data_IF_221756460584
#
_entry.id   IF_221756460584
#
_cell.length_a   1.000
_cell.length_b   1.000
_cell.length_c   1.000
_cell.angle_alpha   90.00
_cell.angle_beta   90.00
_cell.angle_gamma   90.00
#
_symmetry.space_group_name_H-M   'P 1'
#
loop_
_entity.id
_entity.type
_entity.pdbx_description
1 polymer ?
#
# COMPACT_ATOMS: atom_id res chain seq x y z
N UNK A 1 25.00 37.48 -23.19
CA UNK A 1 24.23 36.77 -22.07
C UNK A 1 23.56 35.34 -22.52
N UNK A 2 24.55 33.93 -22.38
CA UNK A 2 23.88 32.57 -23.16
C UNK A 2 22.87 32.03 -22.51
N UNK A 3 21.75 31.80 -23.41
CA UNK A 3 20.45 31.00 -23.00
C UNK A 3 20.49 30.11 -22.87
N UNK A 4 21.80 29.59 -23.29
CA UNK A 4 21.39 27.48 -23.01
C UNK A 4 21.68 27.43 -21.53
N UNK A 5 22.01 28.43 -20.67
CA UNK A 5 22.30 27.76 -19.32
C UNK A 5 20.77 27.53 -18.13
N UNK A 6 19.85 28.46 -19.17
CA UNK A 6 18.56 28.61 -18.21
C UNK A 6 17.78 27.39 -18.48
N UNK A 7 17.94 27.11 -19.83
CA UNK A 7 16.60 25.83 -20.06
C UNK A 7 17.37 25.11 -19.73
N UNK A 8 18.82 24.39 -19.01
CA UNK A 8 19.65 23.20 -18.51
C UNK A 8 18.83 23.15 -16.91
N UNK A 9 19.14 24.52 -16.62
CA UNK A 9 18.48 24.54 -15.11
C UNK A 9 17.05 24.22 -14.75
N UNK A 10 16.01 24.62 -15.93
CA UNK A 10 14.23 24.49 -16.20
C UNK A 10 13.96 22.71 -16.05
N UNK A 11 14.59 22.13 -17.05
CA UNK A 11 15.02 20.56 -16.94
C UNK A 11 15.00 20.05 -15.79
N UNK A 12 16.44 20.71 -14.99
CA UNK A 12 16.72 20.01 -14.01
C UNK A 12 15.78 20.04 -12.91
N UNK A 13 15.16 21.18 -12.59
CA UNK A 13 14.42 21.68 -11.75
C UNK A 13 12.85 20.71 -11.97
N UNK A 14 12.32 20.39 -13.22
CA UNK A 14 11.31 19.33 -13.16
C UNK A 14 11.39 17.94 -12.60
N UNK A 15 12.54 17.56 -13.22
CA UNK A 15 13.55 16.01 -13.62
C UNK A 15 13.17 16.42 -11.39
N UNK A 16 13.91 17.39 -10.45
CA UNK A 16 14.01 17.09 -9.54
C UNK A 16 12.48 16.76 -8.77
N UNK A 17 11.65 18.09 -9.36
CA UNK A 17 10.14 17.75 -8.51
C UNK A 17 9.33 16.08 -8.79
N UNK A 18 10.06 15.36 -10.40
CA UNK A 18 9.40 14.45 -10.65
C UNK A 18 9.87 13.01 -9.27
N UNK A 19 11.30 13.31 -9.34
CA UNK A 19 12.17 12.78 -8.38
C UNK A 19 11.18 12.64 -6.95
N UNK A 20 10.95 13.90 -6.23
CA UNK A 20 10.71 13.73 -5.30
C UNK A 20 9.19 13.22 -5.50
N UNK A 21 7.97 13.48 -6.46
CA UNK A 21 6.85 12.70 -6.36
C UNK A 21 6.68 11.08 -6.17
N UNK A 22 7.63 10.68 -7.34
CA UNK A 22 7.93 9.44 -6.86
C UNK A 22 8.24 8.74 -5.95
N UNK A 23 9.36 9.44 -4.97
CA UNK A 23 9.90 9.06 -3.69
C UNK A 23 8.82 9.13 -2.31
N UNK A 24 7.50 10.59 -2.85
CA UNK A 24 6.58 9.90 -1.58
C UNK A 24 5.70 9.59 -1.36
N UNK A 25 5.82 8.87 -3.54
CA UNK A 25 4.45 7.72 -3.22
C UNK A 25 5.47 6.64 -3.33
N UNK A 26 6.40 6.15 -3.03
CA UNK A 26 7.07 5.02 -3.61
C UNK A 26 6.76 4.06 -2.38
N UNK A 27 6.69 4.75 -0.82
CA UNK A 27 6.25 4.04 0.45
C UNK A 27 4.44 3.35 0.17
N UNK A 28 3.97 4.28 -0.42
CA UNK A 28 2.47 3.88 -0.35
C UNK A 28 2.03 3.10 -1.41
N UNK A 29 2.52 2.52 -2.66
CA UNK A 29 3.10 1.92 -3.71
C UNK A 29 3.59 0.38 -3.28
N UNK A 30 5.01 0.65 -2.21
CA UNK A 30 5.28 -0.97 -1.97
C UNK A 30 4.40 -1.15 -0.88
N UNK A 31 3.13 -0.52 -0.33
CA UNK A 31 2.56 -1.09 0.90
C UNK A 31 1.07 -1.53 0.32
N UNK A 32 0.55 -1.36 -0.81
CA UNK A 32 -0.26 -1.52 -1.65
C UNK A 32 0.11 -2.76 -2.42
N UNK A 33 1.16 -2.57 -3.45
CA UNK A 33 1.48 -3.54 -4.18
C UNK A 33 2.75 -4.20 -3.98
N UNK A 34 3.01 -4.08 -2.47
CA UNK A 34 4.21 -5.01 -2.15
C UNK A 34 4.08 -6.30 -1.98
N UNK A 35 5.04 -7.44 -1.98
CA UNK A 35 4.49 -8.60 -1.14
C UNK A 35 3.85 -8.44 -0.19
N UNK A 36 2.46 -9.17 -0.24
CA UNK A 36 2.19 -9.24 1.19
C UNK A 36 3.29 -10.35 2.14
N UNK A 37 3.39 -9.96 3.37
CA UNK A 37 4.08 -10.56 3.72
C UNK A 37 2.80 -11.64 4.60
N UNK A 38 1.69 -12.67 3.88
CA UNK A 38 1.10 -13.57 4.27
C UNK A 38 1.46 -14.38 5.13
N UNK A 39 2.31 -14.67 6.06
CA UNK A 39 3.08 -16.11 7.38
C UNK A 39 1.58 -16.19 7.61
N UNK A 40 0.38 -16.39 6.72
CA UNK A 40 -0.40 -17.46 7.48
C UNK A 40 -0.26 -18.80 7.12
N UNK A 41 -0.34 -19.36 8.17
CA UNK A 41 0.82 -21.00 8.21
C UNK A 41 -0.25 -21.40 7.53
N UNK A 42 0.22 -22.44 6.72
CA UNK A 42 -0.66 -23.63 5.52
C UNK A 42 -1.63 -24.41 6.46
N UNK A 43 -0.69 -24.47 7.88
CA UNK A 43 -2.31 -25.18 8.62
C UNK A 43 -2.32 -24.19 10.18
N UNK A 44 -4.17 -23.51 9.14
CA UNK A 44 -5.32 -22.94 10.09
C UNK A 44 -5.55 -23.81 11.47
N UNK A 45 -4.76 -23.45 12.55
CA UNK A 45 -5.37 -23.92 14.09
C UNK A 45 -6.46 -23.05 14.12
N UNK A 46 -7.29 -22.70 14.08
CA UNK A 46 -8.58 -22.05 14.32
C UNK A 46 -8.20 -21.97 15.94
N UNK A 47 -7.78 -20.91 16.72
CA UNK A 47 -7.85 -20.93 18.26
C UNK A 47 -8.75 -20.85 18.72
N UNK A 48 -9.87 -20.61 18.22
CA UNK A 48 -11.44 -20.52 18.96
C UNK A 48 -12.00 -21.72 18.78
N UNK A 49 -12.03 -22.90 20.08
CA UNK A 49 -12.93 -23.62 20.18
C UNK A 49 -13.98 -22.93 20.85
N UNK A 50 -14.71 -21.97 20.66
CA UNK A 50 -15.72 -21.18 21.00
C UNK A 50 -17.06 -21.95 20.13
N UNK A 51 -17.81 -22.59 21.68
CA UNK A 51 -19.27 -22.28 21.64
C UNK A 51 -19.59 -21.92 20.07
N UNK A 52 -20.62 -22.50 19.55
CA UNK A 52 -21.15 -22.22 18.86
C UNK A 52 -22.38 -21.59 19.24
N UNK A 53 -22.34 -20.08 19.26
CA UNK A 53 -23.69 -19.25 19.68
C UNK A 53 -24.76 -20.07 20.10
N UNK A 54 -25.33 -20.65 21.11
CA UNK A 54 -26.08 -21.22 21.21
C UNK A 54 -27.33 -20.46 20.24
N UNK A 55 -28.23 -21.42 19.34
CA UNK A 55 -29.20 -20.93 18.08
C UNK A 55 -30.22 -20.02 18.62
N UNK A 56 -30.25 -19.30 18.56
CA UNK A 56 -31.35 -18.20 18.77
C UNK A 56 -32.26 -18.57 17.60
N UNK A 57 -33.36 -19.67 18.31
CA UNK A 57 -34.65 -19.81 17.53
C UNK A 57 -34.64 -18.81 16.45
N UNK A 58 -34.89 -19.12 14.81
CA UNK A 58 -35.50 -18.34 13.88
C UNK A 58 -37.09 -17.96 14.06
N UNK A 59 -37.04 -16.42 14.62
CA UNK A 59 -38.24 -15.90 14.67
C UNK A 59 -38.67 -16.16 13.71
N UNK A 60 -39.45 -16.68 12.81
CA UNK A 60 -40.19 -16.92 11.77
C UNK A 60 -40.65 -15.99 11.30
N UNK A 61 -40.97 -14.55 10.13
CA UNK A 61 -41.37 -14.04 9.78
C UNK A 61 -41.54 -14.27 8.84
#
# INVERSE_FOLDING_TARGET
MSILPKIGAAIQSVLTGIKNLIKFMAGAIARIFGPTDDEYPPTGVQPFEGELPEKKNKQAW
#
